data_IF_356908696914
#
_entry.id   IF_356908696914
#
_cell.length_a   1.000
_cell.length_b   1.000
_cell.length_c   1.000
_cell.angle_alpha   90.00
_cell.angle_beta   90.00
_cell.angle_gamma   90.00
#
_symmetry.space_group_name_H-M   'P 1'
#
loop_
_entity.id
_entity.type
_entity.pdbx_description
1 polymer ?
#
# COMPACT_ATOMS: atom_id res chain seq x y z
N UNK A 1 14.30 9.22 -17.00
CA UNK A 1 12.64 9.69 -16.36
C UNK A 1 13.23 10.10 -14.46
N UNK A 2 13.17 11.64 -14.09
CA UNK A 2 13.89 11.74 -13.01
C UNK A 2 12.80 11.51 -11.49
N UNK A 3 13.19 10.93 -10.64
CA UNK A 3 12.20 10.58 -9.69
C UNK A 3 11.19 11.57 -9.31
N UNK A 4 11.38 12.73 -9.67
CA UNK A 4 9.92 13.84 -9.13
C UNK A 4 8.93 13.55 -10.17
N UNK A 5 9.16 13.04 -11.32
CA UNK A 5 8.26 12.49 -12.34
C UNK A 5 7.57 11.71 -11.94
N UNK A 6 8.67 10.67 -11.70
CA UNK A 6 7.44 9.36 -11.71
C UNK A 6 6.92 9.52 -10.63
N UNK A 7 7.14 10.52 -9.06
CA UNK A 7 6.08 10.32 -8.28
C UNK A 7 4.57 11.00 -8.69
N UNK A 8 5.18 12.45 -9.49
CA UNK A 8 4.09 12.77 -9.91
C UNK A 8 2.75 12.27 -10.87
N UNK A 9 3.43 11.10 -11.30
CA UNK A 9 2.52 10.42 -12.38
C UNK A 9 2.19 9.08 -11.69
N UNK A 10 2.44 8.74 -10.41
CA UNK A 10 2.13 8.04 -9.56
C UNK A 10 1.03 8.44 -8.77
N UNK A 11 1.09 9.73 -8.31
CA UNK A 11 0.42 10.42 -7.78
C UNK A 11 -0.93 10.64 -8.11
N UNK A 12 -1.06 11.53 -9.37
CA UNK A 12 -2.12 11.56 -10.21
C UNK A 12 -2.96 10.34 -10.48
N UNK A 13 -2.39 9.74 -11.41
CA UNK A 13 -2.67 8.35 -11.24
C UNK A 13 -3.67 7.34 -10.15
N UNK A 14 -3.27 7.16 -8.87
CA UNK A 14 -3.52 6.73 -7.81
C UNK A 14 -4.85 7.67 -7.57
N UNK A 15 -4.45 8.98 -7.59
CA UNK A 15 -5.69 9.89 -7.32
C UNK A 15 -7.05 9.75 -8.26
N UNK A 16 -6.54 9.86 -9.48
CA UNK A 16 -7.83 9.17 -10.49
C UNK A 16 -8.78 7.49 -10.20
N UNK A 17 -7.42 6.98 -9.75
CA UNK A 17 -7.99 6.08 -9.46
C UNK A 17 -9.34 5.79 -7.77
N UNK A 18 -8.75 6.81 -7.17
CA UNK A 18 -9.19 6.75 -6.04
C UNK A 18 -10.63 7.22 -5.70
N UNK A 19 -10.58 8.40 -6.63
CA UNK A 19 -11.68 9.06 -7.25
C UNK A 19 -12.94 8.30 -7.58
N UNK A 20 -12.58 7.18 -8.47
CA UNK A 20 -13.42 6.71 -9.27
C UNK A 20 -13.85 5.06 -8.63
N UNK A 21 -13.55 4.77 -7.09
CA UNK A 21 -13.86 3.83 -6.45
C UNK A 21 -15.25 4.29 -5.76
N UNK A 22 -16.67 3.44 -5.88
CA UNK A 22 -17.57 3.43 -5.72
C UNK A 22 -17.59 2.79 -4.06
N UNK A 23 -17.95 3.24 -3.03
CA UNK A 23 -18.09 3.48 -2.07
C UNK A 23 -19.62 2.66 -2.23
N UNK A 24 -20.21 1.25 -1.69
CA UNK A 24 -21.20 0.96 -0.98
C UNK A 24 -22.36 1.80 -0.03
N UNK A 25 -21.39 2.96 0.88
CA UNK A 25 -22.42 3.85 1.51
C UNK A 25 -22.37 5.22 0.50
N UNK A 26 -21.71 5.57 -1.05
CA UNK A 26 -21.55 6.60 -1.29
C UNK A 26 -20.31 7.25 -1.35
N UNK A 27 -19.76 8.79 -2.06
CA UNK A 27 -18.49 9.41 -1.50
C UNK A 27 -17.93 9.35 -0.12
N UNK A 28 -17.09 8.69 0.08
CA UNK A 28 -16.07 8.95 1.56
C UNK A 28 -15.85 10.13 1.73
N UNK A 29 -15.45 10.79 3.48
CA UNK A 29 -15.16 11.73 3.11
C UNK A 29 -13.69 12.23 2.81
N UNK A 30 -13.32 10.43 2.75
CA UNK A 30 -11.61 10.63 2.51
C UNK A 30 -11.68 10.78 1.14
N UNK A 31 -12.75 10.97 0.08
CA UNK A 31 -12.70 11.46 -1.46
C UNK A 31 -12.65 12.62 -1.57
N UNK A 32 -12.98 13.72 -0.42
CA UNK A 32 -13.19 15.35 -1.07
C UNK A 32 -11.69 15.63 -0.52
N UNK A 33 -10.58 15.03 0.32
CA UNK A 33 -9.91 15.92 1.10
C UNK A 33 -8.47 15.12 -0.18
N UNK A 34 -8.36 16.24 -1.14
CA UNK A 34 -7.00 15.72 -1.93
C UNK A 34 -5.58 15.81 -1.85
N UNK A 35 -5.62 16.80 -0.79
CA UNK A 35 -4.25 16.89 -0.45
C UNK A 35 -3.72 16.26 0.57
N UNK A 36 -4.88 15.61 1.94
CA UNK A 36 -4.18 14.51 2.64
C UNK A 36 -4.03 13.61 2.37
N UNK A 37 -4.84 12.97 0.86
CA UNK A 37 -4.46 11.91 0.11
C UNK A 37 -3.01 12.12 -0.45
N UNK A 38 -3.10 12.90 -1.21
CA UNK A 38 -1.72 13.34 -1.99
C UNK A 38 -0.07 13.04 -1.27
N UNK A 39 -0.77 13.90 -0.01
CA UNK A 39 0.39 14.03 1.07
C UNK A 39 1.13 12.61 1.51
N UNK A 40 -0.09 11.42 1.98
CA UNK A 40 0.25 10.41 2.24
C UNK A 40 0.73 9.59 1.71
N UNK A 41 0.63 9.82 0.02
CA UNK A 41 0.57 8.82 -1.05
C UNK A 41 2.45 9.28 -1.26
N UNK A 42 2.71 10.64 -1.22
CA UNK A 42 3.96 11.16 -1.90
C UNK A 42 5.05 10.67 -0.68
N UNK A 43 4.67 10.88 0.54
CA UNK A 43 5.17 9.97 1.90
C UNK A 43 5.65 8.68 1.59
N UNK A 44 4.75 8.06 1.68
CA UNK A 44 4.46 6.77 1.08
C UNK A 44 5.74 6.03 -0.01
N UNK A 45 5.28 6.87 -1.60
CA UNK A 45 6.07 6.44 -2.31
C UNK A 45 7.83 7.41 -2.97
N UNK A 46 8.02 8.38 -1.38
CA UNK A 46 9.59 8.91 -1.46
C UNK A 46 10.66 8.13 -0.93
N UNK A 47 10.00 6.99 -0.37
CA UNK A 47 11.10 6.28 0.68
C UNK A 47 11.19 5.42 -0.40
N UNK A 48 10.68 4.64 -1.93
CA UNK A 48 11.09 4.21 -2.97
C UNK A 48 12.00 4.44 -3.92
N UNK A 49 13.31 3.62 -4.75
CA UNK A 49 13.78 3.95 -5.56
C UNK A 49 12.98 4.16 -7.18
N UNK A 50 13.82 4.40 -8.13
CA UNK A 50 13.02 5.10 -9.63
C UNK A 50 12.67 3.63 -10.02
N UNK A 51 13.55 2.31 -9.53
CA UNK A 51 13.09 1.57 -10.31
C UNK A 51 11.35 1.07 -9.73
N UNK A 52 11.43 0.90 -8.46
CA UNK A 52 10.24 0.40 -8.08
C UNK A 52 9.22 1.32 -8.49
N UNK A 53 9.72 2.51 -8.58
CA UNK A 53 8.69 4.07 -9.19
C UNK A 53 8.09 3.53 -10.05
N UNK A 54 9.09 3.57 -11.34
CA UNK A 54 8.61 3.02 -12.52
C UNK A 54 7.82 1.61 -12.75
N UNK A 55 8.07 0.72 -12.50
CA UNK A 55 7.63 -0.77 -12.26
C UNK A 55 6.04 -0.37 -11.58
N UNK A 56 6.33 0.22 -10.78
CA UNK A 56 4.64 0.29 -10.28
C UNK A 56 3.82 1.26 -10.81
N UNK A 57 4.12 2.46 -11.27
CA UNK A 57 3.82 3.35 -12.69
C UNK A 57 3.31 2.09 -13.97
N UNK A 58 4.06 1.15 -13.91
CA UNK A 58 3.87 0.61 -15.06
C UNK A 58 2.75 -0.42 -14.99
N UNK A 59 2.66 -0.85 -13.45
CA UNK A 59 1.06 -1.39 -12.85
C UNK A 59 -0.08 -1.14 -12.83
N UNK A 60 -0.02 0.29 -12.70
CA UNK A 60 -1.27 1.83 -12.69
C UNK A 60 -1.26 1.83 -14.50
N UNK A 61 -0.75 1.96 -15.05
CA UNK A 61 -0.92 1.90 -16.35
C UNK A 61 -1.79 0.69 -17.38
N UNK A 62 -0.98 -0.29 -17.17
CA UNK A 62 -1.55 -1.76 -16.85
C UNK A 62 -3.01 -2.13 -16.28
N UNK A 63 -3.13 -1.93 -15.43
CA UNK A 63 -4.33 -1.89 -14.92
C UNK A 63 -5.74 -0.67 -15.56
N UNK A 64 -4.91 0.01 -16.08
CA UNK A 64 -5.95 0.89 -16.41
C UNK A 64 -6.31 1.09 -18.21
N UNK A 65 -5.24 -0.04 -18.90
CA UNK A 65 -5.22 0.01 -19.97
C UNK A 65 -6.35 -1.58 -20.25
N UNK A 66 -6.97 -2.49 -18.85
CA UNK A 66 -7.48 -3.80 -18.64
C UNK A 66 -8.80 -3.12 -18.27
N UNK A 67 -9.13 -1.78 -17.77
CA UNK A 67 -10.58 -0.96 -17.20
C UNK A 67 -10.32 -1.73 -15.67
N UNK A 68 -8.89 -2.04 -15.16
CA UNK A 68 -8.95 -1.97 -13.57
C UNK A 68 -8.75 -1.09 -12.93
N UNK A 69 -8.85 -0.94 -11.19
CA UNK A 69 -8.35 0.11 -10.78
C UNK A 69 -7.73 -0.71 -9.45
N UNK A 70 -6.53 -0.46 -9.31
CA UNK A 70 -5.62 -0.82 -8.07
C UNK A 70 -6.17 -0.94 -6.84
N UNK A 71 -6.71 0.47 -6.69
CA UNK A 71 -7.31 1.10 -5.24
C UNK A 71 -9.08 0.22 -5.14
N UNK A 72 -9.30 -0.01 -6.04
CA UNK A 72 -10.95 -0.94 -6.17
C UNK A 72 -10.48 -2.26 -5.59
N UNK A 73 -9.30 -2.74 -6.44
CA UNK A 73 -8.88 -4.47 -6.52
C UNK A 73 -8.17 -4.62 -4.53
N UNK A 74 -7.42 -3.90 -3.86
CA UNK A 74 -7.17 -3.33 -2.81
C UNK A 74 -7.93 -3.38 -1.59
N UNK A 75 -9.60 -2.42 -1.69
CA UNK A 75 -10.58 -2.66 -0.71
C UNK A 75 -11.01 -3.94 -0.94
N UNK A 76 -10.93 -4.91 -1.99
CA UNK A 76 -11.78 -5.90 -2.39
C UNK A 76 -10.70 -7.15 -1.35
N UNK A 77 -9.46 -6.95 -1.54
CA UNK A 77 -8.68 -8.02 -1.05
C UNK A 77 -8.53 -8.15 0.58
N UNK A 78 -8.99 -6.18 0.70
CA UNK A 78 -9.44 -5.93 2.55
C UNK A 78 -10.48 -6.78 2.89
N UNK A 79 -11.60 -6.53 2.45
CA UNK A 79 -12.61 -7.99 2.28
C UNK A 79 -12.27 -9.32 2.82
N UNK A 80 -11.39 -9.64 2.99
CA UNK A 80 -11.03 -10.77 2.85
C UNK A 80 -10.85 -11.29 4.18
N UNK A 81 -10.72 -10.46 4.76
CA UNK A 81 -10.56 -10.21 6.45
C UNK A 81 -11.87 -9.28 7.41
N UNK A 82 -12.15 -8.21 6.68
CA UNK A 82 -13.07 -7.23 7.16
C UNK A 82 -14.04 -7.95 7.01
N UNK A 83 -14.93 -8.31 5.72
CA UNK A 83 -16.01 -8.76 5.60
C UNK A 83 -16.06 -9.95 3.84
N UNK A 84 -15.84 -11.08 5.16
CA UNK A 84 -15.63 -12.43 4.14
C UNK A 84 -16.79 -12.99 3.19
N UNK A 85 -17.89 -12.65 3.53
CA UNK A 85 -18.97 -12.90 2.99
C UNK A 85 -19.40 -12.35 1.36
N UNK A 86 -19.13 -10.93 1.22
CA UNK A 86 -18.73 -10.19 0.24
C UNK A 86 -17.88 -10.31 -0.67
N UNK A 87 -16.52 -10.28 0.11
CA UNK A 87 -15.62 -11.14 -0.36
C UNK A 87 -15.64 -11.95 -1.40
N UNK A 88 -16.56 -13.33 -0.73
CA UNK A 88 -16.30 -14.46 -1.74
C UNK A 88 -16.94 -14.29 -2.64
N UNK A 89 -18.02 -13.09 -2.82
CA UNK A 89 -18.73 -12.66 -4.04
C UNK A 89 -18.28 -12.15 -5.31
N UNK A 90 -17.28 -11.56 -4.84
CA UNK A 90 -16.11 -10.22 -5.39
C UNK A 90 -14.84 -11.30 -6.04
N UNK A 91 -14.43 -12.37 -5.08
CA UNK A 91 -13.24 -12.93 -5.38
C UNK A 91 -12.78 -13.31 -6.80
N UNK A 92 -13.75 -13.68 -7.76
CA UNK A 92 -13.61 -14.09 -9.02
C UNK A 92 -13.52 -13.13 -10.10
N UNK A 93 -13.80 -11.79 -9.38
CA UNK A 93 -13.38 -10.66 -10.39
C UNK A 93 -11.89 -10.31 -10.33
N UNK A 94 -11.36 -10.26 -8.73
CA UNK A 94 -10.05 -9.60 -8.71
C UNK A 94 -9.09 -10.87 -9.27
N UNK A 95 -7.62 -9.97 -9.57
CA UNK A 95 -6.68 -11.11 -9.95
C UNK A 95 -6.41 -12.23 -9.01
N UNK A 96 -5.41 -13.79 -9.85
CA UNK A 96 -5.57 -14.61 -9.00
C UNK A 96 -4.18 -13.75 -8.07
N UNK A 97 -3.77 -14.36 -6.56
CA UNK A 97 -2.90 -14.40 -5.64
C UNK A 97 -2.33 -15.61 -5.53
N UNK A 98 -1.57 -15.75 -6.69
CA UNK A 98 -0.67 -17.35 -6.71
C UNK A 98 0.51 -17.38 -5.60
N UNK A 99 1.17 -18.59 -4.91
CA UNK A 99 2.08 -19.06 -4.51
C UNK A 99 2.94 -18.27 -4.35
N UNK A 100 3.25 -17.85 -5.15
CA UNK A 100 4.81 -17.07 -5.28
C UNK A 100 4.61 -15.82 -5.34
N UNK A 101 3.36 -15.29 -5.46
CA UNK A 101 2.75 -13.38 -4.91
C UNK A 101 2.81 -13.19 -3.46
N UNK A 102 1.68 -14.83 -3.09
CA UNK A 102 1.24 -14.73 -1.70
C UNK A 102 3.34 -14.76 -1.14
N UNK A 103 4.19 -15.52 -0.98
CA UNK A 103 5.15 -15.83 -0.70
C UNK A 103 6.00 -14.35 -0.60
N UNK A 104 6.10 -13.77 -1.96
CA UNK A 104 7.13 -11.98 -1.92
C UNK A 104 6.17 -11.49 -0.92
N UNK A 105 4.56 -11.07 -1.03
CA UNK A 105 4.51 -10.65 -0.05
C UNK A 105 4.20 -11.27 1.06
N UNK A 106 4.06 -11.83 1.82
CA UNK A 106 4.89 -12.29 3.38
C UNK A 106 6.03 -11.87 3.36
N UNK A 107 7.16 -11.85 2.94
CA UNK A 107 8.02 -11.55 3.28
C UNK A 107 8.45 -10.26 3.13
N UNK A 108 7.66 -9.41 2.06
CA UNK A 108 7.88 -7.78 2.50
C UNK A 108 6.96 -7.73 3.91
N UNK A 109 5.90 -7.95 4.48
CA UNK A 109 5.03 -8.22 5.01
C UNK A 109 5.58 -8.39 6.72
N UNK A 110 6.84 -9.37 6.86
CA UNK A 110 7.11 -9.81 8.42
C UNK A 110 8.65 -8.75 8.42
N UNK A 111 9.36 -8.49 7.28
CA UNK A 111 10.62 -6.84 7.30
C UNK A 111 9.37 -6.39 8.03
N UNK A 112 8.22 -5.54 6.96
CA UNK A 112 7.12 -4.10 7.74
C UNK A 112 7.20 -3.99 9.14
N UNK A 113 6.63 -5.69 9.63
CA UNK A 113 5.95 -5.57 10.98
C UNK A 113 6.66 -5.58 11.82
N UNK A 114 8.03 -6.20 11.11
CA UNK A 114 9.47 -6.11 12.62
C UNK A 114 9.66 -4.46 12.57
N UNK A 115 9.84 -3.90 11.82
CA UNK A 115 9.99 -2.28 11.60
C UNK A 115 8.83 -1.18 12.67
N UNK A 116 7.54 -1.90 12.60
CA UNK A 116 6.78 -1.74 13.09
C UNK A 116 6.55 -1.47 14.61
N UNK A 117 6.84 -2.86 14.64
CA UNK A 117 7.27 -3.30 16.23
C UNK A 117 8.50 -2.46 17.14
N UNK A 118 9.78 -2.35 16.38
CA UNK A 118 11.01 -1.53 16.59
C UNK A 118 10.41 -0.23 17.18
N UNK A 119 9.18 0.68 16.38
CA UNK A 119 8.71 1.85 16.43
C UNK A 119 7.93 1.81 17.71
N UNK A 120 7.27 0.94 18.12
CA UNK A 120 6.64 0.98 18.92
C UNK A 120 7.57 0.62 20.19
N UNK A 121 8.24 -0.61 20.49
CA UNK A 121 8.96 -0.59 21.74
C UNK A 121 9.77 0.85 22.10
N UNK A 122 10.31 1.44 20.58
CA UNK A 122 11.18 2.81 21.23
C UNK A 122 10.46 3.66 21.63
N UNK A 123 9.01 3.58 22.10
CA UNK A 123 7.59 4.69 22.07
C UNK A 123 8.14 5.68 21.46
N UNK A 124 8.01 5.55 19.95
CA UNK A 124 8.74 6.45 18.88
C UNK A 124 7.25 7.91 18.83
N UNK A 125 7.82 9.45 19.10
CA UNK A 125 7.08 9.96 18.81
C UNK A 125 6.25 10.46 17.59
N UNK A 126 7.01 9.43 16.35
CA UNK A 126 6.13 9.75 15.18
C UNK A 126 4.93 8.77 15.25
N UNK A 127 4.33 7.63 15.75
CA UNK A 127 3.52 6.77 15.45
C UNK A 127 2.47 7.41 16.15
N UNK A 128 1.61 7.47 15.14
CA UNK A 128 -0.23 7.58 15.28
C UNK A 128 -0.56 6.30 15.85
N UNK A 129 -1.62 6.35 16.92
CA UNK A 129 -2.00 5.17 17.95
C UNK A 129 -3.17 4.91 17.28
N UNK A 130 -3.72 5.62 16.38
CA UNK A 130 -5.05 5.38 15.44
C UNK A 130 -5.36 4.11 15.24
N UNK A 131 -4.12 3.58 15.01
CA UNK A 131 -4.54 1.83 14.27
C UNK A 131 -3.86 0.78 14.72
N UNK A 132 -4.07 -0.35 15.45
CA UNK A 132 -3.69 -1.54 16.00
C UNK A 132 -2.53 -1.91 14.79
N UNK A 133 -1.31 -2.78 15.36
CA UNK A 133 -1.05 -3.80 14.04
C UNK A 133 -1.79 -4.66 13.66
N UNK A 134 -2.42 -5.48 14.58
CA UNK A 134 -2.36 -7.10 14.48
C UNK A 134 -4.51 -7.46 14.67
N UNK A 135 -5.04 -6.35 15.32
CA UNK A 135 -6.24 -6.42 15.94
C UNK A 135 -6.93 -5.48 15.06
N UNK A 136 -8.29 -5.57 14.65
CA UNK A 136 -9.41 -4.57 14.26
C UNK A 136 -10.36 -4.75 15.39
N UNK A 137 -10.02 -3.55 15.80
CA UNK A 137 -10.99 -3.24 16.98
C UNK A 137 -12.56 -2.54 16.15
N UNK A 138 -11.95 -1.24 15.24
CA UNK A 138 -12.70 -0.34 14.48
C UNK A 138 -12.41 -0.19 12.95
N UNK A 139 -11.43 -0.54 12.73
CA UNK A 139 -10.30 -0.14 11.53
C UNK A 139 -9.58 -1.48 10.88
N UNK A 140 -9.53 -2.12 9.60
CA UNK A 140 -8.59 -2.69 9.56
C UNK A 140 -6.98 -2.53 10.13
N UNK A 141 -6.35 -3.56 10.57
CA UNK A 141 -5.19 -3.40 11.10
C UNK A 141 -4.26 -2.86 10.05
N UNK A 142 -3.14 -2.58 10.47
CA UNK A 142 -1.99 -2.41 9.72
C UNK A 142 -1.81 -3.39 8.54
N UNK A 143 -1.22 -4.47 9.37
CA UNK A 143 -1.19 -5.77 8.22
C UNK A 143 -2.07 -6.22 7.41
N UNK A 144 -3.53 -5.51 7.35
CA UNK A 144 -4.56 -5.95 7.00
C UNK A 144 -4.27 -5.22 5.78
N UNK A 145 -4.01 -4.04 5.89
CA UNK A 145 -4.55 -2.73 5.77
C UNK A 145 -3.32 -2.86 4.20
N UNK A 146 -1.84 -3.30 4.28
CA UNK A 146 -0.96 -3.07 3.73
C UNK A 146 -0.92 -4.40 2.70
N UNK A 147 -0.99 -5.27 3.55
CA UNK A 147 -1.31 -6.75 2.59
C UNK A 147 -1.82 -6.60 1.45
N UNK A 148 -3.39 -5.63 1.61
CA UNK A 148 -4.75 -5.42 0.44
C UNK A 148 -4.12 -5.00 -0.32
N UNK A 149 -3.00 -3.86 -0.43
CA UNK A 149 -2.18 -2.69 -1.07
C UNK A 149 -1.28 -3.77 -1.91
N UNK A 150 -0.41 -4.67 -1.29
CA UNK A 150 1.09 -5.86 -1.78
C UNK A 150 0.00 -6.26 -3.07
N UNK A 151 -0.79 -6.59 -2.88
CA UNK A 151 -1.75 -7.79 -3.58
C UNK A 151 -2.46 -7.16 -4.65
N UNK A 152 -2.20 -5.42 -5.07
CA UNK A 152 -2.62 -5.12 -6.05
C UNK A 152 -1.14 -4.83 -7.11
N UNK A 153 0.04 -5.28 -6.05
CA UNK A 153 1.62 -5.23 -7.14
C UNK A 153 1.35 -6.19 -8.39
N UNK A 154 2.40 -5.96 -9.09
CA UNK A 154 2.94 -7.07 -9.70
C UNK A 154 3.74 -7.63 -9.11
N UNK A 155 4.52 -9.08 -9.79
CA UNK A 155 5.20 -9.94 -9.01
C UNK A 155 6.74 -9.14 -9.05
N UNK A 156 6.98 -8.66 -10.41
CA UNK A 156 8.05 -7.75 -10.65
C UNK A 156 8.39 -6.43 -9.61
N UNK A 157 7.26 -5.96 -9.36
CA UNK A 157 7.29 -4.78 -8.33
C UNK A 157 7.48 -5.14 -6.60
N UNK A 158 6.91 -6.13 -6.24
CA UNK A 158 6.61 -6.58 -5.16
C UNK A 158 8.47 -7.21 -4.60
N UNK A 159 8.67 -8.24 -6.35
CA UNK A 159 10.24 -8.71 -6.39
C UNK A 159 11.11 -7.01 -5.91
N UNK A 160 11.16 -6.40 -6.55
CA UNK A 160 11.73 -5.04 -6.57
C UNK A 160 11.57 -4.38 -5.18
N UNK A 161 10.51 -4.33 -4.72
CA UNK A 161 10.17 -3.79 -2.71
C UNK A 161 11.02 -4.96 -2.26
N UNK A 162 11.03 -6.01 -2.40
CA UNK A 162 11.41 -6.87 -1.05
C UNK A 162 12.96 -7.01 -1.49
N UNK A 163 13.31 -6.25 -2.16
CA UNK A 163 14.98 -6.54 -2.47
C UNK A 163 15.59 -4.98 -1.88
N UNK A 164 14.63 -3.53 -1.92
CA UNK A 164 14.86 -2.51 -1.12
C UNK A 164 14.73 -3.11 -0.07
N UNK A 165 13.53 -3.47 0.85
CA UNK A 165 12.87 -4.19 2.20
C UNK A 165 14.64 -4.29 2.88
N UNK A 166 15.69 -6.03 2.20
CA UNK A 166 16.16 -6.67 2.52
C UNK A 166 17.59 -5.91 2.96
N UNK A 167 17.69 -5.07 1.64
CA UNK A 167 18.69 -3.98 1.75
C UNK A 167 19.02 -3.05 2.84
N UNK A 168 17.95 -2.56 3.00
CA UNK A 168 17.57 -1.41 4.04
C UNK A 168 17.33 -1.98 5.40
N UNK A 169 16.84 -3.72 6.02
CA UNK A 169 16.89 -4.19 6.51
C UNK A 169 18.58 -4.84 7.03
N UNK A 170 19.14 -4.97 6.24
CA UNK A 170 20.83 -5.27 6.31
C UNK A 170 21.95 -4.17 6.73
N UNK A 171 21.21 -3.09 6.39
CA UNK A 171 21.69 -1.30 6.66
C UNK A 171 20.84 -1.32 8.32
N UNK A 172 20.09 -1.62 8.80
CA UNK A 172 19.74 -0.94 9.89
C UNK A 172 18.68 0.17 9.90
N UNK A 173 18.07 0.54 8.37
CA UNK A 173 17.24 1.50 7.85
C UNK A 173 15.64 1.31 8.04
N UNK A 174 14.99 1.58 8.91
CA UNK A 174 13.44 1.21 8.83
C UNK A 174 12.99 2.08 7.97
N UNK A 175 12.40 1.33 7.04
CA UNK A 175 11.50 2.26 5.90
C UNK A 175 10.30 2.83 6.26
N UNK A 176 9.61 2.25 7.60
CA UNK A 176 8.80 2.78 7.95
C UNK A 176 8.42 4.10 8.71
N UNK A 177 10.05 4.10 9.65
CA UNK A 177 9.93 5.38 10.31
C UNK A 177 10.08 6.43 8.83
N UNK A 178 11.09 6.05 7.92
CA UNK A 178 11.46 6.92 7.19
C UNK A 178 10.18 7.48 6.47
N UNK A 179 8.92 6.71 6.14
CA UNK A 179 7.29 6.91 5.59
C UNK A 179 6.88 8.28 6.68
N UNK A 180 6.78 7.78 7.61
CA UNK A 180 6.56 8.60 8.88
C UNK A 180 6.90 10.11 8.89
N UNK A 181 8.30 9.94 8.88
CA UNK A 181 9.51 11.76 8.95
C UNK A 181 8.85 12.63 7.83
N UNK A 182 8.53 11.77 6.57
CA UNK A 182 7.89 12.25 5.68
C UNK A 182 6.60 12.50 5.49
N UNK A 183 5.90 11.82 6.05
CA UNK A 183 4.48 12.36 6.45
C UNK A 183 4.25 13.65 7.17
N UNK A 184 5.26 13.73 8.23
CA UNK A 184 5.11 15.33 8.83
C UNK A 184 5.79 16.64 8.26
N UNK A 185 6.86 16.44 7.68
CA UNK A 185 7.21 17.23 6.45
C UNK A 185 5.92 18.76 6.24
#
# INVERSE_FOLDING_TARGET
MNKEILLKNILVSEWIFFKSVKSIKGKEPCQKDMATFLNSRLSYWSIYNENILKSYLFDLELAKSQDRNLITEKYAYMMKETDYLYYKEIENFLPIVDSEKSSLVNSILNIHIFWEEELVSSHSNLLDNSRNLYKNTLLPSILTYFRSELYTYSKQTLKLILEQYNNSYSLGINLVEENLKNLRK
#
